data_IF_889442549091
#
_entry.id   IF_889442549091
#
_cell.length_a   1.000
_cell.length_b   1.000
_cell.length_c   1.000
_cell.angle_alpha   90.00
_cell.angle_beta   90.00
_cell.angle_gamma   90.00
#
_symmetry.space_group_name_H-M   'P 1'
#
loop_
_entity.id
_entity.type
_entity.pdbx_description
1 polymer ?
#
# COMPACT_ATOMS: atom_id res chain seq x y z
N UNK A 1 1.23 13.35 -3.68
CA UNK A 1 3.02 14.07 -3.39
C UNK A 1 2.21 15.62 -2.16
N UNK A 2 2.61 16.09 -1.74
CA UNK A 2 2.11 17.10 -1.07
C UNK A 2 1.49 17.88 -2.09
N UNK A 3 0.37 18.57 -2.30
CA UNK A 3 -0.67 19.50 -2.87
C UNK A 3 0.08 20.40 -3.82
N UNK A 4 1.01 21.45 -3.20
CA UNK A 4 1.43 22.31 -2.97
C UNK A 4 2.72 22.07 -3.63
N UNK A 5 3.65 21.43 -2.85
CA UNK A 5 5.06 21.29 -3.59
C UNK A 5 4.41 20.33 -4.96
N UNK A 6 3.65 19.46 -5.92
CA UNK A 6 3.00 19.43 -6.60
C UNK A 6 3.23 20.54 -7.49
N UNK A 7 2.21 21.16 -7.16
CA UNK A 7 1.84 22.83 -7.54
C UNK A 7 2.68 23.36 -8.04
N UNK A 8 4.30 23.72 -6.89
CA UNK A 8 5.41 24.78 -7.18
C UNK A 8 6.02 23.77 -8.29
N UNK A 9 6.23 22.98 -8.45
CA UNK A 9 7.09 22.19 -9.00
C UNK A 9 6.60 22.11 -10.49
N UNK A 10 5.03 21.46 -10.76
CA UNK A 10 4.77 22.08 -11.97
C UNK A 10 4.59 23.53 -12.85
N UNK A 11 4.24 24.55 -11.81
CA UNK A 11 4.27 26.10 -12.13
C UNK A 11 6.19 26.21 -12.46
N UNK A 12 7.04 25.93 -11.94
CA UNK A 12 8.38 26.22 -12.06
C UNK A 12 9.24 25.44 -13.68
N UNK A 13 8.07 24.20 -13.86
CA UNK A 13 8.51 23.10 -15.20
C UNK A 13 8.02 24.27 -16.49
N UNK A 14 5.96 24.75 -16.28
CA UNK A 14 5.64 25.00 -17.05
C UNK A 14 5.87 26.18 -17.20
N UNK A 15 6.41 27.45 -16.25
CA UNK A 15 6.08 28.85 -16.79
C UNK A 15 7.01 29.16 -15.89
N UNK A 16 8.26 28.53 -15.72
CA UNK A 16 9.54 29.48 -15.07
C UNK A 16 9.58 30.04 -13.80
N UNK A 17 7.98 30.07 -12.98
CA UNK A 17 8.11 30.51 -12.30
C UNK A 17 8.50 29.82 -10.91
N UNK A 18 9.27 30.82 -9.96
CA UNK A 18 10.02 30.02 -8.52
C UNK A 18 9.02 30.84 -7.42
N UNK A 19 9.14 29.35 -6.32
CA UNK A 19 8.52 30.23 -5.14
C UNK A 19 9.50 31.07 -4.80
N UNK A 20 9.01 31.76 -3.41
CA UNK A 20 9.49 32.86 -2.67
C UNK A 20 10.42 31.88 -1.69
N UNK A 21 11.86 31.82 -1.88
CA UNK A 21 12.63 30.98 -0.90
C UNK A 21 13.60 32.59 0.16
N UNK A 22 13.57 31.86 1.09
CA UNK A 22 14.44 33.30 2.56
C UNK A 22 15.71 33.09 1.82
N UNK A 23 16.42 31.77 0.93
CA UNK A 23 17.67 31.81 1.35
C UNK A 23 17.94 31.03 -0.43
N UNK A 24 19.28 31.92 -0.65
CA UNK A 24 19.82 31.00 -2.06
C UNK A 24 19.74 29.51 -2.22
N UNK A 25 20.26 29.32 -1.03
CA UNK A 25 20.62 27.20 -0.78
C UNK A 25 19.22 26.68 -0.87
N UNK A 26 17.99 27.47 0.08
CA UNK A 26 16.64 26.63 -0.18
C UNK A 26 16.09 26.98 -1.89
N UNK A 27 16.54 27.86 -2.40
CA UNK A 27 16.23 28.20 -3.90
C UNK A 27 16.80 26.94 -4.95
N UNK A 28 18.49 27.21 -5.01
CA UNK A 28 18.95 25.81 -5.21
C UNK A 28 18.82 24.61 -5.07
N UNK A 29 18.15 24.06 -3.75
CA UNK A 29 17.73 22.66 -3.41
C UNK A 29 16.36 22.63 -4.09
N UNK A 30 15.53 23.45 -4.34
CA UNK A 30 14.25 23.16 -5.09
C UNK A 30 14.54 23.34 -6.58
N UNK A 31 15.43 23.66 -7.11
CA UNK A 31 16.04 23.61 -8.68
C UNK A 31 16.07 22.28 -8.46
N UNK A 32 17.12 21.92 -7.92
CA UNK A 32 17.97 20.42 -7.76
C UNK A 32 16.84 19.36 -7.56
N UNK A 33 15.66 19.70 -6.96
CA UNK A 33 14.49 18.78 -6.37
C UNK A 33 14.11 18.29 -7.92
N UNK A 34 13.55 19.72 -8.59
CA UNK A 34 12.48 19.74 -10.13
C UNK A 34 13.45 19.26 -11.35
N UNK A 35 14.71 19.14 -11.37
CA UNK A 35 15.33 18.30 -11.84
C UNK A 35 15.34 17.08 -12.35
N UNK A 36 14.76 16.10 -11.14
CA UNK A 36 14.38 14.53 -10.93
C UNK A 36 12.80 14.70 -11.66
N UNK A 37 11.90 15.70 -12.03
CA UNK A 37 10.57 16.00 -12.63
C UNK A 37 10.73 15.99 -14.24
N UNK A 38 9.70 15.99 -14.96
CA UNK A 38 9.68 16.10 -16.44
C UNK A 38 8.33 16.34 -16.20
N UNK A 39 7.97 17.46 -17.42
CA UNK A 39 6.37 17.67 -17.64
C UNK A 39 6.16 17.25 -18.68
N UNK A 40 4.72 16.16 -19.03
CA UNK A 40 4.18 15.45 -20.56
C UNK A 40 2.53 15.60 -20.16
N UNK A 41 2.51 15.84 -21.65
CA UNK A 41 0.65 16.14 -21.55
C UNK A 41 0.05 16.65 -20.28
N UNK A 42 0.60 17.44 -20.00
CA UNK A 42 -0.13 18.53 -18.84
C UNK A 42 0.29 17.59 -16.95
N UNK A 43 1.03 16.13 -17.13
CA UNK A 43 1.28 15.56 -16.06
C UNK A 43 2.58 15.59 -15.35
N UNK A 44 3.01 15.56 -14.50
CA UNK A 44 4.44 15.49 -14.00
C UNK A 44 4.76 14.20 -13.91
N UNK A 45 5.88 14.01 -14.35
CA UNK A 45 6.37 12.80 -14.10
C UNK A 45 7.66 12.78 -13.14
N UNK A 46 8.16 11.82 -12.43
CA UNK A 46 9.38 11.09 -11.64
C UNK A 46 10.52 10.68 -12.87
N UNK A 47 11.89 11.21 -13.24
CA UNK A 47 12.58 10.59 -13.44
C UNK A 47 13.48 9.30 -12.98
N UNK A 48 13.03 8.22 -13.21
CA UNK A 48 13.72 6.89 -12.38
C UNK A 48 15.44 6.58 -12.83
N UNK A 49 15.62 6.71 -11.86
CA UNK A 49 17.64 7.22 -12.37
C UNK A 49 17.83 5.80 -12.46
N UNK A 50 16.99 4.31 -11.57
CA UNK A 50 17.12 3.27 -11.47
C UNK A 50 16.90 2.61 -12.69
N UNK A 51 16.25 2.94 -13.67
CA UNK A 51 16.11 2.30 -14.80
C UNK A 51 16.09 3.02 -16.22
N UNK A 52 17.30 3.63 -16.05
CA UNK A 52 17.53 4.17 -18.15
C UNK A 52 16.68 5.86 -17.33
N UNK A 53 16.17 6.27 -16.66
CA UNK A 53 15.28 7.49 -17.06
C UNK A 53 14.31 6.93 -17.29
N UNK A 54 13.56 5.94 -16.75
CA UNK A 54 11.96 5.99 -16.83
C UNK A 54 11.00 6.54 -16.24
N UNK A 55 10.57 7.56 -16.74
CA UNK A 55 9.28 8.24 -16.25
C UNK A 55 8.26 7.75 -15.23
N UNK A 56 7.94 7.96 -14.23
CA UNK A 56 6.87 7.62 -13.39
C UNK A 56 5.60 8.51 -12.86
N UNK A 57 4.81 8.09 -13.80
CA UNK A 57 3.64 9.54 -13.74
C UNK A 57 3.72 9.96 -12.13
N UNK A 58 3.10 10.91 -11.69
CA UNK A 58 3.21 11.48 -10.31
C UNK A 58 1.50 11.49 -10.11
N UNK A 59 1.25 10.61 -9.26
CA UNK A 59 -0.40 10.56 -8.48
C UNK A 59 -0.51 11.87 -7.76
N UNK A 60 -1.55 12.73 -8.11
CA UNK A 60 -2.00 13.66 -7.30
C UNK A 60 -3.16 13.03 -6.15
N UNK A 61 -3.07 13.84 -5.27
CA UNK A 61 -3.74 13.33 -3.96
C UNK A 61 -5.10 12.88 -4.16
N UNK A 62 -6.05 13.29 -5.30
CA UNK A 62 -7.06 13.31 -5.57
C UNK A 62 -7.20 12.11 -6.53
N UNK A 63 -6.14 11.55 -7.34
CA UNK A 63 -6.16 10.53 -8.15
C UNK A 63 -5.74 9.21 -7.39
N UNK A 64 -5.09 9.42 -5.94
CA UNK A 64 -5.02 8.04 -5.23
C UNK A 64 -5.76 7.27 -4.81
N UNK A 65 -6.21 7.92 -3.98
CA UNK A 65 -7.98 6.50 -3.47
C UNK A 65 -8.24 5.98 -5.20
N UNK A 66 -8.92 6.27 -6.42
CA UNK A 66 -9.18 5.59 -7.34
C UNK A 66 -8.44 4.71 -7.79
N UNK A 67 -6.95 5.14 -8.16
CA UNK A 67 -6.18 4.05 -7.79
C UNK A 67 -5.97 2.94 -7.26
N UNK A 68 -6.14 3.13 -5.82
CA UNK A 68 -6.17 1.90 -4.93
C UNK A 68 -7.11 1.33 -4.45
N UNK A 69 -8.56 1.57 -5.65
CA UNK A 69 -9.95 1.24 -5.53
C UNK A 69 -9.52 0.57 -6.93
N UNK A 70 -9.44 0.79 -8.05
CA UNK A 70 -8.86 -0.06 -9.28
C UNK A 70 -7.93 -1.13 -9.13
N UNK A 71 -7.33 -0.67 -8.20
CA UNK A 71 -5.85 -1.89 -8.12
C UNK A 71 -6.37 -3.23 -6.88
N UNK A 72 -7.30 -2.98 -5.84
CA UNK A 72 -7.61 -3.95 -5.19
C UNK A 72 -9.30 -4.18 -4.73
N UNK A 73 -10.37 -3.26 -5.37
CA UNK A 73 -11.39 -3.61 -4.69
C UNK A 73 -12.44 -3.52 -6.08
N UNK A 74 -11.75 -3.33 -6.97
CA UNK A 74 -12.48 -3.36 -8.26
C UNK A 74 -12.61 -4.85 -8.79
N UNK A 75 -14.03 -5.09 -9.24
CA UNK A 75 -14.01 -6.61 -9.65
C UNK A 75 -13.69 -7.61 -10.22
N UNK A 76 -13.00 -6.77 -10.95
CA UNK A 76 -11.61 -7.25 -11.60
C UNK A 76 -10.43 -7.53 -10.89
N UNK A 77 -10.34 -6.42 -10.23
CA UNK A 77 -9.10 -6.80 -9.10
C UNK A 77 -9.49 -8.05 -8.38
N UNK A 78 -8.31 -8.80 -8.38
CA UNK A 78 -8.24 -10.19 -7.27
C UNK A 78 -8.26 -9.81 -5.71
N UNK A 79 -8.29 -9.06 -5.11
CA UNK A 79 -8.06 -8.17 -3.72
C UNK A 79 -6.17 -8.42 -3.52
N UNK A 80 -5.44 -8.07 -4.46
CA UNK A 80 -4.05 -8.35 -4.40
C UNK A 80 -3.61 -7.93 -2.84
N UNK A 81 -2.53 -8.58 -2.67
CA UNK A 81 -1.81 -8.10 -0.95
C UNK A 81 -0.63 -7.08 -1.67
N UNK A 82 -0.23 -6.51 -0.56
CA UNK A 82 0.30 -5.20 -0.64
C UNK A 82 1.87 -4.99 -1.43
N UNK A 83 2.42 -6.60 -1.32
CA UNK A 83 3.54 -6.60 -2.10
C UNK A 83 2.77 -6.76 -3.70
N UNK A 84 2.01 -7.45 -3.94
CA UNK A 84 1.39 -7.28 -5.50
C UNK A 84 1.16 -6.73 -5.80
N UNK A 85 0.45 -5.43 -5.01
CA UNK A 85 -0.17 -4.09 -5.91
C UNK A 85 0.94 -3.52 -5.88
N UNK A 86 2.16 -3.20 -5.11
CA UNK A 86 3.10 -2.12 -4.81
C UNK A 86 4.04 -2.65 -6.35
N UNK A 87 4.43 -4.36 -6.56
CA UNK A 87 5.03 -4.56 -7.73
C UNK A 87 4.66 -4.41 -9.55
N UNK A 88 3.22 -4.30 -8.96
CA UNK A 88 2.34 -3.98 -10.69
C UNK A 88 2.58 -2.60 -11.05
N UNK A 89 2.80 -1.41 -10.02
CA UNK A 89 1.96 0.15 -9.98
C UNK A 89 3.15 0.79 -10.08
N UNK A 90 4.66 0.35 -9.11
CA UNK A 90 5.65 1.01 -9.10
C UNK A 90 6.99 1.30 -10.18
N UNK A 91 6.38 0.60 -11.19
CA UNK A 91 7.01 1.05 -12.69
C UNK A 91 6.28 1.84 -13.79
N UNK A 92 5.11 2.43 -13.29
CA UNK A 92 4.16 3.10 -13.81
C UNK A 92 3.75 4.46 -13.22
N UNK A 93 3.90 4.37 -11.74
CA UNK A 93 3.46 5.51 -10.58
C UNK A 93 4.36 6.11 -9.49
N UNK A 94 4.25 7.21 -9.19
CA UNK A 94 4.81 8.03 -8.17
C UNK A 94 4.12 8.54 -7.28
N UNK A 95 4.24 7.86 -5.85
CA UNK A 95 4.23 9.54 -4.85
C UNK A 95 4.94 8.50 -4.14
N UNK A 96 4.68 10.30 -2.71
CA UNK A 96 5.88 9.55 -1.63
C UNK A 96 5.01 8.53 -0.86
N UNK A 97 5.78 7.51 -0.06
CA UNK A 97 5.08 6.70 1.15
C UNK A 97 4.46 5.77 0.41
N UNK A 98 4.34 5.15 -1.13
CA UNK A 98 3.54 4.73 -1.75
C UNK A 98 3.44 3.77 -1.30
N UNK A 99 4.36 2.82 -0.42
CA UNK A 99 4.37 1.31 -0.41
C UNK A 99 3.83 1.66 1.10
N UNK A 100 3.54 2.52 2.58
CA UNK A 100 2.81 2.97 3.38
C UNK A 100 1.26 2.83 3.27
N UNK A 101 0.63 3.66 1.96
CA UNK A 101 -0.03 4.08 1.80
C UNK A 101 -1.37 2.43 1.19
N UNK A 102 -0.34 1.82 0.01
CA UNK A 102 -0.82 0.95 -0.10
C UNK A 102 -1.25 -0.45 0.91
N UNK A 103 -0.05 -0.14 1.82
CA UNK A 103 -0.18 -1.18 3.08
C UNK A 103 -1.29 -0.82 3.91
N UNK A 104 -1.77 0.45 4.51
CA UNK A 104 -3.03 0.63 4.82
C UNK A 104 -4.03 0.22 4.18
N UNK A 105 -3.96 0.55 3.01
CA UNK A 105 -5.41 0.55 2.08
C UNK A 105 -5.60 -0.91 2.38
N UNK A 106 -4.86 -1.68 2.00
CA UNK A 106 -4.60 -2.99 1.78
C UNK A 106 -5.10 -3.79 3.57
N UNK A 107 -4.69 -3.28 4.20
CA UNK A 107 -4.52 -3.76 5.67
C UNK A 107 -6.02 -3.50 6.45
N UNK A 108 -6.87 -2.02 5.81
CA UNK A 108 -8.15 -1.43 6.34
C UNK A 108 -9.78 -2.38 5.49
N UNK A 109 -9.28 -3.46 4.53
CA UNK A 109 -9.91 -3.68 3.68
C UNK A 109 -11.07 -4.94 4.61
N UNK A 110 -12.52 -4.79 4.56
CA UNK A 110 -13.52 -5.62 5.37
C UNK A 110 -13.16 -7.13 4.86
N UNK A 111 -13.55 -7.15 3.67
CA UNK A 111 -13.01 -8.52 2.96
C UNK A 111 -12.05 -9.11 3.46
N UNK A 112 -10.92 -8.47 3.26
CA UNK A 112 -9.64 -9.39 3.07
C UNK A 112 -9.66 -9.58 4.65
N UNK A 113 -10.20 -8.73 5.88
CA UNK A 113 -9.82 -8.65 6.97
C UNK A 113 -10.33 -9.83 7.45
N UNK A 114 -12.05 -10.12 6.96
CA UNK A 114 -12.84 -11.49 7.65
C UNK A 114 -12.14 -13.02 6.98
N UNK A 115 -11.47 -13.08 5.98
CA UNK A 115 -11.05 -14.13 4.90
C UNK A 115 -9.99 -14.31 5.37
N UNK A 116 -9.14 -13.46 6.18
CA UNK A 116 -7.74 -13.79 6.73
C UNK A 116 -7.79 -14.57 7.61
N UNK A 117 -6.34 -15.29 7.73
CA UNK A 117 -6.55 -16.61 8.94
C UNK A 117 -6.32 -15.63 9.92
N UNK A 118 -7.12 -16.37 11.53
CA UNK A 118 -7.18 -15.88 12.58
C UNK A 118 -5.36 -15.96 12.88
N UNK A 119 -4.73 -15.37 13.86
CA UNK A 119 -3.69 -15.32 14.47
C UNK A 119 -4.35 -15.77 15.82
N UNK A 120 -4.37 -17.65 15.69
CA UNK A 120 -4.14 -18.46 16.95
C UNK A 120 -2.80 -17.96 17.41
N UNK A 121 -2.49 -17.20 17.79
CA UNK A 121 -1.19 -17.28 18.80
C UNK A 121 -1.02 -17.64 20.36
N UNK A 122 -2.28 -18.15 20.50
CA UNK A 122 -2.61 -19.14 22.46
C UNK A 122 -1.37 -19.67 22.37
N UNK A 123 -0.89 -20.14 23.53
CA UNK A 123 -0.34 -21.28 23.25
C UNK A 123 -1.60 -22.49 24.08
N UNK A 124 -1.88 -23.13 23.63
CA UNK A 124 -2.80 -24.41 23.99
C UNK A 124 -2.16 -24.83 26.13
N UNK A 125 -3.50 -24.27 26.47
CA UNK A 125 -3.29 -24.91 28.12
C UNK A 125 -3.62 -25.80 28.14
N UNK A 126 -2.94 -26.95 28.50
CA UNK A 126 -3.62 -28.28 28.55
C UNK A 126 -4.00 -28.35 30.12
N UNK A 127 -5.20 -29.57 30.22
CA UNK A 127 -5.84 -28.87 31.60
C UNK A 127 -5.37 -29.64 33.02
N UNK A 128 -5.08 -29.56 33.56
CA UNK A 128 -4.03 -29.84 34.84
C UNK A 128 -4.28 -31.44 35.60
N UNK A 129 -3.83 -32.63 36.01
CA UNK A 129 -4.43 -33.52 36.63
C UNK A 129 -3.47 -33.87 37.33
N UNK A 130 -4.21 -34.06 38.47
CA UNK A 130 -3.62 -34.49 40.04
C UNK A 130 -3.31 -36.18 40.29
N UNK A 131 -3.78 -37.09 39.71
CA UNK A 131 -3.82 -38.27 39.81
C UNK A 131 -4.75 -38.83 38.97
N UNK A 132 -5.07 -40.37 39.45
CA UNK A 132 -5.96 -41.27 38.31
C UNK A 132 -7.61 -40.92 38.80
N UNK A 133 -8.10 -40.87 37.62
CA UNK A 133 -9.44 -40.32 37.63
C UNK A 133 -9.75 -39.33 38.09
N UNK A 134 -8.78 -38.45 37.70
CA UNK A 134 -9.15 -37.45 38.30
C UNK A 134 -9.84 -36.08 37.34
N UNK A 135 -9.74 -36.23 36.26
CA UNK A 135 -10.62 -35.80 35.19
C UNK A 135 -10.96 -36.62 34.05
N UNK A 136 -12.13 -36.86 33.34
CA UNK A 136 -12.53 -37.52 32.41
C UNK A 136 -13.02 -37.02 31.48
N UNK A 137 -12.72 -37.32 30.33
CA UNK A 137 -12.91 -36.28 28.74
C UNK A 137 -14.34 -37.23 28.09
N UNK A 138 -15.22 -37.08 27.94
CA UNK A 138 -16.69 -38.36 27.42
C UNK A 138 -16.61 -37.70 25.85
N UNK A 139 -16.56 -38.18 24.68
CA UNK A 139 -16.62 -37.90 23.18
C UNK A 139 -17.57 -38.51 22.86
N UNK A 140 -18.94 -38.40 21.82
CA UNK A 140 -19.44 -39.19 21.00
C UNK A 140 -19.10 -39.44 19.66
N UNK A 141 -18.76 -40.52 19.49
CA UNK A 141 -19.15 -41.24 18.04
C UNK A 141 -19.45 -40.99 17.30
N UNK A 142 -19.90 -40.37 16.29
CA UNK A 142 -20.58 -40.87 15.16
C UNK A 142 -20.93 -39.76 13.77
N UNK A 143 -21.64 -40.24 12.80
CA UNK A 143 -22.52 -41.66 13.12
C UNK A 143 -22.29 -42.74 12.66
N UNK A 144 -22.44 -43.70 13.74
CA UNK A 144 -22.20 -45.16 13.28
C UNK A 144 -22.87 -46.22 12.20
N UNK A 145 -22.38 -46.58 11.72
CA UNK A 145 -23.80 -47.95 10.41
C UNK A 145 -24.34 -47.96 11.89
N UNK A 146 -25.83 -48.57 11.09
CA UNK A 146 -26.91 -49.36 11.76
C UNK A 146 -26.66 -50.56 11.26
N UNK A 147 -26.83 -51.37 12.57
CA UNK A 147 -26.25 -52.77 12.76
C UNK A 147 -27.77 -53.15 12.02
N UNK A 148 -27.19 -53.98 11.45
CA UNK A 148 -28.10 -55.38 10.34
C UNK A 148 -29.20 -55.85 10.61
#
# INVERSE_FOLDING_TARGET
MDPNQYHQIYQYLHQQILPTFNTSREKQKFINLCNNFELKLNYLYKKNKRKNGQLLKVIRNFELEPLLYMMHNDPTAAHFAVDTMFNKIKDRYYWPQMYENIREYVRSCDSCQRRGKSKANQLLHPIAVHGPFYQVGIDFVGPLPITP
#
